data_IF_101316536354
#
_entry.id   IF_101316536354
#
_cell.length_a   1.000
_cell.length_b   1.000
_cell.length_c   1.000
_cell.angle_alpha   90.00
_cell.angle_beta   90.00
_cell.angle_gamma   90.00
#
_symmetry.space_group_name_H-M   'P 1'
#
loop_
_entity.id
_entity.type
_entity.pdbx_description
1 polymer ?
#
# COMPACT_ATOMS: atom_id res chain seq x y z
N UNK A 1 -4.22 5.25 36.96
CA UNK A 1 -3.71 4.63 35.43
C UNK A 1 -3.42 3.28 35.70
N UNK A 2 -4.41 2.06 35.66
CA UNK A 2 -3.23 0.82 35.82
C UNK A 2 -2.30 0.47 34.72
N UNK A 3 -1.04 -0.31 35.71
CA UNK A 3 -0.02 -0.20 34.92
C UNK A 3 0.30 -1.47 33.82
N UNK A 4 0.74 -0.98 32.42
CA UNK A 4 0.33 -2.06 31.47
C UNK A 4 0.44 -3.53 32.28
N UNK A 5 -0.73 -4.25 31.95
CA UNK A 5 -0.22 -6.14 32.21
C UNK A 5 1.06 -6.48 31.22
N UNK A 6 1.65 -7.69 31.76
CA UNK A 6 2.96 -8.35 30.63
C UNK A 6 2.57 -8.57 29.60
N UNK A 7 1.35 -8.96 29.47
CA UNK A 7 0.95 -9.11 27.67
C UNK A 7 0.49 -8.08 27.44
N UNK A 8 0.10 -6.71 27.54
CA UNK A 8 0.28 -5.67 27.40
C UNK A 8 1.50 -5.09 26.08
N UNK A 9 2.44 -5.45 27.57
CA UNK A 9 3.90 -5.18 26.65
C UNK A 9 4.26 -5.33 25.60
N UNK A 10 4.22 -6.98 25.87
CA UNK A 10 4.94 -8.16 24.46
C UNK A 10 3.59 -7.52 23.62
N UNK A 11 2.56 -7.26 23.54
CA UNK A 11 1.85 -7.33 21.91
C UNK A 11 2.76 -5.84 21.56
N UNK A 12 2.65 -4.82 22.43
CA UNK A 12 3.41 -3.45 21.52
C UNK A 12 4.64 -3.52 21.41
N UNK A 13 5.37 -4.38 21.93
CA UNK A 13 6.43 -5.18 20.86
C UNK A 13 6.37 -5.58 19.63
N UNK A 14 5.34 -6.98 20.26
CA UNK A 14 5.83 -7.71 18.88
C UNK A 14 4.60 -6.31 17.58
N UNK A 15 4.14 -5.88 17.64
CA UNK A 15 3.29 -4.63 16.65
C UNK A 15 4.24 -3.99 16.20
N UNK A 16 5.48 -3.14 17.46
CA UNK A 16 6.62 -2.49 16.56
C UNK A 16 7.52 -2.97 15.68
N UNK A 17 7.75 -4.30 16.03
CA UNK A 17 8.45 -5.29 15.20
C UNK A 17 8.04 -5.37 13.66
N UNK A 18 6.61 -5.82 13.62
CA UNK A 18 5.88 -5.71 13.03
C UNK A 18 5.71 -4.80 12.00
N UNK A 19 5.65 -3.71 12.39
CA UNK A 19 5.54 -2.29 11.44
C UNK A 19 6.75 -2.14 10.70
N UNK A 20 7.79 -2.18 12.25
CA UNK A 20 9.35 -1.88 11.69
C UNK A 20 9.60 -2.80 10.03
N UNK A 21 9.81 -4.26 9.92
CA UNK A 21 9.49 -5.22 9.14
C UNK A 21 9.33 -4.78 7.94
N UNK A 22 7.57 -4.62 8.06
CA UNK A 22 6.97 -3.99 7.08
C UNK A 22 7.27 -2.58 6.38
N UNK A 23 7.96 -1.64 7.08
CA UNK A 23 8.48 -0.65 6.25
C UNK A 23 9.50 -0.68 5.40
N UNK A 24 10.23 -1.56 5.73
CA UNK A 24 11.81 -2.34 5.58
C UNK A 24 11.33 -3.07 3.81
N UNK A 25 10.04 -3.92 3.82
CA UNK A 25 10.00 -4.83 2.68
C UNK A 25 8.98 -3.98 1.53
N UNK A 26 8.14 -2.98 2.69
CA UNK A 26 7.39 -1.72 1.21
C UNK A 26 8.03 -1.04 0.89
N UNK A 27 9.59 -0.75 1.54
CA UNK A 27 10.30 0.41 1.52
C UNK A 27 9.59 1.83 1.43
N UNK A 28 8.50 2.08 2.91
CA UNK A 28 8.35 2.90 3.06
C UNK A 28 8.36 3.66 4.61
N UNK A 29 8.26 4.96 4.66
CA UNK A 29 8.48 5.48 6.00
C UNK A 29 6.88 6.07 6.63
N UNK A 30 6.83 6.33 7.70
CA UNK A 30 5.55 6.44 8.28
C UNK A 30 5.77 7.79 8.81
N UNK A 31 4.97 8.52 8.66
CA UNK A 31 4.91 10.23 9.00
C UNK A 31 4.37 10.02 10.62
N UNK A 32 3.04 9.57 10.78
CA UNK A 32 3.24 9.80 12.05
C UNK A 32 2.93 8.31 12.82
N UNK A 33 4.30 7.66 12.89
CA UNK A 33 4.02 6.73 13.11
C UNK A 33 3.48 6.36 14.72
N UNK A 34 3.37 7.16 15.94
CA UNK A 34 2.79 6.67 16.65
C UNK A 34 0.81 6.56 16.45
N UNK A 35 0.47 7.21 15.99
CA UNK A 35 -0.93 6.90 15.44
C UNK A 35 -0.89 5.59 14.75
N UNK A 36 -0.36 5.38 13.81
CA UNK A 36 -0.34 4.33 12.90
C UNK A 36 -0.34 2.96 14.08
N UNK A 37 0.45 3.36 14.81
CA UNK A 37 0.72 2.41 16.00
C UNK A 37 -0.30 1.94 17.03
N UNK A 38 -0.63 2.74 17.54
CA UNK A 38 -2.07 3.15 18.15
C UNK A 38 -3.01 2.67 17.46
N UNK A 39 -3.71 2.65 16.30
CA UNK A 39 -4.57 1.91 15.63
C UNK A 39 -4.09 0.19 15.30
N UNK A 40 -2.81 0.06 14.68
CA UNK A 40 -2.50 -1.48 14.54
C UNK A 40 -2.60 -1.76 15.34
N UNK A 41 -1.65 -1.47 17.08
CA UNK A 41 -2.02 -2.07 18.44
C UNK A 41 -3.34 -2.54 18.97
N UNK A 42 -4.74 -1.62 18.49
CA UNK A 42 -5.73 -1.94 18.88
C UNK A 42 -6.50 -3.00 18.28
N UNK A 43 -6.30 -3.33 16.78
CA UNK A 43 -6.67 -4.62 15.63
C UNK A 43 -5.89 -5.56 15.90
N UNK A 44 -4.49 -5.62 16.23
CA UNK A 44 -3.66 -6.43 16.53
C UNK A 44 -3.78 -7.98 18.09
N UNK A 45 -4.01 -6.47 18.80
CA UNK A 45 -4.60 -7.30 20.19
C UNK A 45 -5.32 -8.24 20.55
N UNK A 46 -6.71 -8.01 19.74
CA UNK A 46 -7.37 -8.93 19.50
C UNK A 46 -6.88 -10.42 18.73
N UNK A 47 -6.04 -9.74 17.42
CA UNK A 47 -6.10 -10.94 16.36
C UNK A 47 -4.73 -11.60 17.46
N UNK A 48 -3.84 -11.21 17.97
CA UNK A 48 -2.59 -12.10 19.00
C UNK A 48 -3.49 -13.38 19.90
N UNK A 49 -4.90 -12.66 20.56
CA UNK A 49 -5.54 -14.20 21.49
C UNK A 49 -6.07 -14.72 20.52
N UNK A 50 -6.47 -14.40 19.66
CA UNK A 50 -7.51 -15.32 18.43
C UNK A 50 -6.43 -16.69 17.80
N UNK A 51 -5.26 -16.15 17.71
CA UNK A 51 -4.24 -16.96 17.17
C UNK A 51 -3.84 -17.55 18.09
N UNK A 52 -3.11 -17.32 19.63
CA UNK A 52 -2.96 -17.73 20.77
C UNK A 52 -3.86 -18.81 21.31
N UNK A 53 -5.13 -18.96 21.14
CA UNK A 53 -6.40 -19.73 21.36
C UNK A 53 -6.75 -20.79 20.60
N UNK A 54 -6.40 -20.46 19.50
CA UNK A 54 -6.55 -21.03 17.96
C UNK A 54 -8.44 -20.81 17.77
N UNK A 55 -8.82 -19.46 17.96
CA UNK A 55 -9.95 -19.25 17.70
C UNK A 55 -10.68 -18.73 16.30
N UNK A 56 -11.42 -19.65 15.46
CA UNK A 56 -11.78 -19.56 14.57
C UNK A 56 -12.45 -17.84 13.67
N UNK A 57 -11.64 -17.27 12.61
CA UNK A 57 -11.93 -16.10 12.16
C UNK A 57 -12.29 -16.29 10.56
N UNK A 58 -13.28 -15.36 10.14
CA UNK A 58 -13.74 -15.00 8.64
C UNK A 58 -14.09 -13.99 8.62
N UNK A 59 -13.44 -13.81 7.35
CA UNK A 59 -13.62 -12.35 6.81
C UNK A 59 -14.17 -12.32 5.65
N UNK A 60 -15.64 -12.61 5.10
CA UNK A 60 -16.44 -12.58 4.04
C UNK A 60 -15.22 -11.33 2.67
N UNK A 61 -13.97 -10.61 2.73
CA UNK A 61 -13.69 -9.76 2.23
C UNK A 61 -12.76 -10.04 1.85
N UNK A 62 -12.05 -11.22 2.37
CA UNK A 62 -10.74 -12.43 2.12
C UNK A 62 -10.63 -11.87 0.87
N UNK A 63 -11.04 -12.57 -0.28
CA UNK A 63 -10.95 -13.24 -1.61
C UNK A 63 -10.52 -11.63 -2.17
N UNK A 64 -11.59 -10.57 -2.07
CA UNK A 64 -11.79 -9.46 -2.52
C UNK A 64 -10.84 -8.60 -2.21
N UNK A 65 -10.37 -8.35 -1.20
CA UNK A 65 -8.46 -8.33 -0.40
C UNK A 65 -7.56 -8.50 -0.99
N UNK A 66 -7.78 -9.77 -1.57
CA UNK A 66 -6.79 -10.33 -2.75
C UNK A 66 -6.73 -10.26 -4.08
N UNK A 67 -8.11 -9.59 -4.86
CA UNK A 67 -8.38 -9.32 -5.98
C UNK A 67 -8.01 -7.86 -6.07
N UNK A 68 -7.94 -6.81 -5.07
CA UNK A 68 -8.03 -5.88 -5.36
C UNK A 68 -6.46 -4.92 -4.47
N UNK A 69 -6.51 -5.70 -3.61
CA UNK A 69 -5.24 -5.26 -2.91
C UNK A 69 -3.37 -6.50 -2.67
N UNK A 70 -3.58 -7.05 -4.19
CA UNK A 70 -2.83 -8.44 -3.85
C UNK A 70 -1.57 -8.03 -3.53
N UNK A 71 -0.66 -7.12 -4.40
CA UNK A 71 0.94 -7.05 -3.58
C UNK A 71 1.08 -6.53 -2.29
N UNK A 72 0.14 -5.65 -1.50
CA UNK A 72 -0.14 -5.45 -0.27
C UNK A 72 -0.10 -6.79 0.25
N UNK A 73 -1.22 -7.45 -0.07
CA UNK A 73 -1.17 -8.64 0.49
C UNK A 73 -0.22 -9.42 0.87
N UNK A 74 0.25 -9.66 -0.32
CA UNK A 74 1.81 -10.49 -0.30
C UNK A 74 2.35 -9.67 0.49
N UNK A 75 2.74 -8.68 0.65
CA UNK A 75 3.82 -7.76 1.33
C UNK A 75 3.48 -8.10 3.16
N UNK A 76 2.71 -7.76 3.08
CA UNK A 76 2.36 -8.39 4.58
C UNK A 76 2.42 -9.74 4.90
N UNK A 77 2.23 -10.41 4.20
CA UNK A 77 1.76 -11.97 4.54
C UNK A 77 3.64 -12.59 4.66
N UNK A 78 4.37 -11.93 3.77
CA UNK A 78 5.86 -11.79 3.82
C UNK A 78 6.22 -11.10 4.99
N UNK A 79 5.50 -10.06 5.52
CA UNK A 79 5.81 -9.43 6.87
C UNK A 79 5.55 -10.79 7.99
N UNK A 80 4.86 -11.05 8.15
CA UNK A 80 4.17 -11.83 9.36
C UNK A 80 4.68 -13.22 9.27
N UNK A 81 5.88 -13.84 8.02
CA UNK A 81 6.25 -14.83 8.60
C UNK A 81 7.17 -15.44 9.70
N UNK A 82 7.92 -14.12 10.11
CA UNK A 82 8.82 -14.99 11.30
C UNK A 82 8.49 -14.63 12.64
N UNK A 83 6.91 -14.04 12.08
CA UNK A 83 5.72 -13.65 13.82
C UNK A 83 5.05 -15.19 13.86
N UNK A 84 5.03 -16.32 13.08
CA UNK A 84 4.12 -17.40 12.95
C UNK A 84 5.35 -18.17 14.24
N UNK A 85 5.74 -18.07 14.06
CA UNK A 85 6.88 -18.90 15.40
C UNK A 85 6.07 -18.56 16.60
N UNK A 86 5.93 -17.14 16.94
CA UNK A 86 5.15 -16.93 18.25
C UNK A 86 3.71 -17.78 18.83
N UNK A 87 3.09 -18.26 17.31
CA UNK A 87 1.56 -18.40 17.23
C UNK A 87 1.84 -20.02 17.13
N UNK A 88 2.78 -20.89 17.13
CA UNK A 88 3.09 -22.15 16.77
C UNK A 88 2.17 -22.61 15.48
N UNK A 89 1.92 -21.70 14.63
CA UNK A 89 0.93 -21.94 13.56
C UNK A 89 1.12 -21.39 12.56
N UNK A 90 0.60 -21.69 11.11
CA UNK A 90 0.49 -20.50 9.72
C UNK A 90 -0.57 -19.76 10.46
N UNK A 91 -0.41 -18.20 9.38
CA UNK A 91 -1.90 -17.34 10.11
C UNK A 91 -2.30 -17.58 8.95
N UNK A 92 -3.85 -17.62 9.44
CA UNK A 92 -5.06 -17.91 8.89
C UNK A 92 -5.03 -16.52 7.44
N UNK A 93 -5.33 -17.47 6.27
CA UNK A 93 -5.73 -15.92 5.63
C UNK A 93 -6.49 -15.13 5.84
N UNK A 94 -7.65 -15.17 6.53
CA UNK A 94 -8.31 -14.32 7.06
C UNK A 94 -7.90 -13.04 7.93
N UNK A 95 -6.85 -13.76 8.58
CA UNK A 95 -6.08 -12.37 9.85
C UNK A 95 -5.37 -12.00 8.64
N UNK A 96 -4.61 -12.29 7.32
CA UNK A 96 -3.80 -11.65 6.62
C UNK A 96 -4.36 -10.94 6.22
N UNK A 97 -5.90 -10.45 5.34
CA UNK A 97 -6.64 -9.47 4.75
C UNK A 97 -6.86 -8.61 5.84
N UNK A 98 -7.22 -8.78 6.77
CA UNK A 98 -7.15 -8.10 8.42
C UNK A 98 -6.21 -7.08 7.98
N UNK A 99 -4.98 -7.43 8.51
CA UNK A 99 -3.97 -6.57 8.65
C UNK A 99 -3.52 -6.05 7.31
N UNK A 100 -3.57 -6.44 6.38
CA UNK A 100 -3.94 -5.89 4.81
C UNK A 100 -4.61 -4.67 4.85
N UNK A 101 -5.88 -4.78 5.16
CA UNK A 101 -6.91 -3.42 5.28
C UNK A 101 -6.24 -2.27 6.28
N UNK A 102 -5.14 -3.16 7.44
CA UNK A 102 -4.52 -1.54 8.25
C UNK A 102 -3.89 -0.88 7.69
N UNK A 103 -2.56 -1.54 7.11
CA UNK A 103 -1.76 -1.75 6.05
C UNK A 103 -1.96 -0.26 5.01
N UNK A 104 -3.00 -0.90 4.49
CA UNK A 104 -3.65 -0.04 3.23
C UNK A 104 -3.91 1.38 3.53
N UNK A 105 -4.25 1.44 4.43
CA UNK A 105 -4.73 2.97 5.91
C UNK A 105 -3.63 3.78 5.08
N UNK A 106 -2.65 3.01 5.52
CA UNK A 106 -1.16 4.01 5.90
C UNK A 106 -0.51 4.37 4.58
N UNK A 107 -1.35 3.75 3.48
CA UNK A 107 -0.49 4.04 1.81
C UNK A 107 -1.49 5.08 1.26
N UNK A 108 -3.04 4.81 1.62
CA UNK A 108 -4.19 5.87 1.52
C UNK A 108 -3.87 7.27 1.92
N UNK A 109 -3.20 7.61 2.87
CA UNK A 109 -2.99 8.79 3.46
C UNK A 109 -2.80 10.20 2.40
N UNK A 110 -3.50 10.95 2.58
CA UNK A 110 -4.03 11.47 1.62
C UNK A 110 -3.79 13.15 1.96
N UNK A 111 -2.72 13.84 1.58
CA UNK A 111 -2.07 15.05 1.63
C UNK A 111 -3.09 16.10 2.17
N UNK A 112 -3.02 16.93 2.94
CA UNK A 112 -4.23 17.60 3.58
C UNK A 112 -4.27 18.78 2.19
N UNK A 113 -5.15 19.08 1.90
CA UNK A 113 -5.88 19.95 1.17
C UNK A 113 -6.99 20.73 1.37
N UNK A 114 -6.29 22.26 1.81
CA UNK A 114 -7.42 23.29 2.59
C UNK A 114 -8.60 23.35 1.32
N UNK A 115 -9.56 23.62 2.19
CA UNK A 115 -11.00 23.84 1.21
C UNK A 115 -12.16 25.01 1.86
N UNK A 116 -11.89 25.79 1.30
CA UNK A 116 -13.22 26.79 1.44
C UNK A 116 -14.40 26.49 0.92
N UNK A 117 -15.64 26.05 1.18
CA UNK A 117 -16.63 25.44 0.70
C UNK A 117 -17.00 24.69 -0.33
N UNK A 118 -16.39 23.41 1.20
CA UNK A 118 -16.93 22.12 0.19
C UNK A 118 -18.28 21.39 1.17
N UNK A 119 -19.07 21.00 0.61
CA UNK A 119 -20.27 20.20 1.13
C UNK A 119 -19.39 18.99 2.48
N UNK A 120 -20.23 18.67 3.16
CA UNK A 120 -19.62 17.80 4.40
C UNK A 120 -20.09 16.34 4.09
N UNK A 121 -19.17 15.89 3.84
CA UNK A 121 -19.61 14.12 4.35
C UNK A 121 -19.09 13.45 5.37
N UNK A 122 -20.02 12.48 5.66
CA UNK A 122 -19.81 11.66 7.17
C UNK A 122 -19.28 9.88 6.50
N UNK A 123 -18.74 9.35 6.63
CA UNK A 123 -18.59 7.47 6.72
C UNK A 123 -19.01 7.10 7.62
N UNK A 124 -20.18 5.98 7.75
CA UNK A 124 -20.61 5.08 8.87
C UNK A 124 -20.45 4.12 8.90
N UNK A 125 -19.81 3.31 9.73
CA UNK A 125 -19.25 2.03 9.39
C UNK A 125 -19.66 1.15 10.39
N UNK A 126 -20.04 0.09 10.62
CA UNK A 126 -20.18 -1.24 11.48
C UNK A 126 -19.26 -2.42 11.52
N UNK A 127 -18.37 -2.20 10.82
CA UNK A 127 -17.42 -3.39 10.56
C UNK A 127 -16.08 -2.69 11.28
N UNK A 128 -15.77 -2.13 12.06
CA UNK A 128 -14.67 -1.83 12.88
C UNK A 128 -13.85 -0.41 12.11
N UNK A 129 -12.62 -0.10 12.28
CA UNK A 129 -11.70 0.66 12.30
C UNK A 129 -10.83 0.87 10.52
N UNK A 130 -10.74 -0.39 10.22
CA UNK A 130 -9.83 -0.73 8.97
C UNK A 130 -10.79 -0.57 8.01
N UNK A 131 -11.74 -1.21 8.02
CA UNK A 131 -12.67 -1.18 6.55
C UNK A 131 -13.26 0.39 6.54
N UNK A 132 -13.39 1.35 7.45
CA UNK A 132 -14.01 2.15 7.59
C UNK A 132 -13.02 3.59 7.49
N UNK A 133 -11.72 3.25 7.75
CA UNK A 133 -10.38 4.20 6.72
C UNK A 133 -10.03 3.85 5.70
N UNK A 134 -10.70 2.62 5.08
CA UNK A 134 -10.10 2.16 3.54
C UNK A 134 -11.08 2.77 2.82
N UNK A 135 -12.57 2.69 3.28
CA UNK A 135 -13.81 3.15 2.78
C UNK A 135 -13.45 4.73 2.75
N UNK A 136 -13.07 5.60 3.86
CA UNK A 136 -13.01 6.85 3.95
C UNK A 136 -12.08 7.46 2.28
N UNK A 137 -10.72 6.81 3.01
CA UNK A 137 -10.23 7.25 1.70
C UNK A 137 -10.35 7.22 0.37
N UNK A 138 -11.08 6.13 -0.05
CA UNK A 138 -11.92 5.49 -1.97
C UNK A 138 -12.52 6.85 -1.75
N UNK A 139 -13.53 6.85 -0.95
CA UNK A 139 -14.16 7.98 -0.91
C UNK A 139 -13.72 9.25 -1.16
N UNK A 140 -13.34 9.60 -0.14
CA UNK A 140 -12.31 11.07 -0.38
C UNK A 140 -11.73 10.92 -1.66
N UNK A 141 -11.31 10.01 -2.21
CA UNK A 141 -10.64 10.04 -3.85
C UNK A 141 -11.12 10.28 -4.56
N UNK A 142 -12.97 9.97 -4.48
CA UNK A 142 -13.71 9.79 -5.73
C UNK A 142 -14.09 10.95 -5.69
N UNK A 143 -14.62 11.89 -4.52
CA UNK A 143 -14.98 13.02 -4.30
C UNK A 143 -14.02 14.02 -3.58
N UNK A 144 -13.14 14.61 -4.26
CA UNK A 144 -12.14 15.40 -3.53
C UNK A 144 -12.70 16.99 -4.05
N UNK A 145 -14.09 17.22 -4.19
CA UNK A 145 -15.10 18.58 -3.79
C UNK A 145 -15.63 17.99 -2.00
N UNK A 146 -16.06 17.39 -1.80
CA UNK A 146 -16.30 16.98 -1.09
C UNK A 146 -15.59 16.89 0.77
N UNK A 147 -16.14 17.62 2.24
CA UNK A 147 -15.15 17.66 2.77
C UNK A 147 -15.76 16.43 3.46
N UNK A 148 -14.66 15.35 3.91
CA UNK A 148 -15.29 14.43 4.51
C UNK A 148 -14.47 14.48 6.01
N UNK A 149 -15.46 14.64 6.79
CA UNK A 149 -15.21 14.11 8.42
C UNK A 149 -14.64 13.06 8.94
N UNK A 150 -13.96 12.71 9.99
CA UNK A 150 -13.33 11.34 10.27
C UNK A 150 -14.24 10.43 10.89
N UNK A 151 -14.22 9.18 9.94
CA UNK A 151 -15.59 8.14 10.27
C UNK A 151 -15.70 7.90 11.34
N UNK A 152 -17.38 7.78 11.83
CA UNK A 152 -17.94 7.50 13.55
C UNK A 152 -18.37 5.83 12.90
N UNK A 153 -18.81 5.35 14.42
CA UNK A 153 -19.54 4.53 14.68
C UNK A 153 -20.95 5.07 14.63
N UNK A 154 -21.90 4.14 14.15
CA UNK A 154 -22.89 4.44 14.05
C UNK A 154 -24.07 4.88 14.82
N UNK A 155 -23.66 4.17 16.75
CA UNK A 155 -23.72 5.29 17.32
C UNK A 155 -23.80 6.19 17.85
N UNK A 156 -23.02 6.87 17.51
CA UNK A 156 -22.32 8.50 17.02
C UNK A 156 -22.92 9.33 16.38
N UNK A 157 -23.74 9.17 15.21
CA UNK A 157 -24.45 9.95 13.76
C UNK A 157 -25.19 10.76 14.50
N UNK A 158 -26.11 10.65 15.89
CA UNK A 158 -26.91 11.85 15.94
C UNK A 158 -26.77 12.89 16.60
N UNK A 159 -25.29 13.00 16.85
CA UNK A 159 -24.78 14.09 17.49
C UNK A 159 -23.87 15.17 16.32
N UNK A 160 -23.73 14.58 14.99
CA UNK A 160 -22.97 15.29 13.94
C UNK A 160 -24.07 15.51 12.66
N UNK A 161 -25.47 15.55 12.93
CA UNK A 161 -26.51 15.44 12.23
C UNK A 161 -26.69 16.69 11.47
N UNK A 162 -26.64 17.93 12.22
CA UNK A 162 -26.39 19.16 12.17
C UNK A 162 -25.51 20.10 11.08
N UNK A 163 -24.52 19.03 10.82
CA UNK A 163 -23.58 20.01 10.06
C UNK A 163 -22.56 18.12 8.72
N UNK A 164 -24.01 17.92 8.66
CA UNK A 164 -23.72 17.15 7.28
C UNK A 164 -24.51 17.30 6.29
N UNK A 165 -24.06 16.98 4.81
CA UNK A 165 -25.03 16.98 3.85
C UNK A 165 -25.29 15.83 3.55
N UNK A 166 -24.26 15.04 3.57
CA UNK A 166 -24.19 13.53 2.90
C UNK A 166 -23.60 12.15 3.60
N UNK A 167 -24.27 11.50 3.65
CA UNK A 167 -23.74 10.11 4.87
C UNK A 167 -23.41 8.66 4.06
N UNK A 168 -22.39 8.57 3.86
CA UNK A 168 -22.32 7.35 3.21
C UNK A 168 -21.74 6.13 4.48
N UNK A 169 -22.78 4.46 4.36
CA UNK A 169 -22.85 3.36 5.16
C UNK A 169 -22.93 2.38 4.19
N UNK A 170 -21.80 1.83 5.10
CA UNK A 170 -21.84 0.16 4.90
C UNK A 170 -22.63 -0.84 5.43
N UNK A 171 -23.64 -0.50 6.21
CA UNK A 171 -24.96 -1.34 6.90
C UNK A 171 -26.29 -0.80 6.84
N UNK A 172 -26.90 -2.17 6.70
CA UNK A 172 -28.21 -1.95 6.75
C UNK A 172 -29.14 -0.82 8.04
N UNK A 173 -28.03 -0.38 8.78
CA UNK A 173 -28.50 0.02 9.76
C UNK A 173 -29.52 1.02 9.39
N UNK A 174 -30.95 1.17 9.69
CA UNK A 174 -31.75 2.24 10.03
C UNK A 174 -31.23 3.56 11.19
N UNK A 175 -30.70 4.70 10.01
CA UNK A 175 -30.15 5.57 10.71
C UNK A 175 -31.70 6.45 11.37
N UNK A 176 -31.58 6.67 12.17
CA UNK A 176 -33.04 6.94 13.05
C UNK A 176 -33.43 8.60 12.62
N UNK A 177 -34.09 8.41 11.78
CA UNK A 177 -35.20 9.76 11.50
C UNK A 177 -34.52 10.85 10.72
N UNK A 178 -33.38 10.52 10.24
CA UNK A 178 -32.33 11.42 8.97
C UNK A 178 -32.84 12.09 7.55
N UNK A 179 -33.21 13.60 7.75
CA UNK A 179 -33.35 14.30 6.64
C UNK A 179 -32.08 14.25 5.62
N UNK A 180 -30.77 13.80 5.80
CA UNK A 180 -29.65 13.61 5.05
C UNK A 180 -29.72 12.62 4.13
N UNK A 181 -28.78 13.11 2.86
CA UNK A 181 -29.04 12.05 1.60
C UNK A 181 -27.74 11.06 2.55
N UNK A 182 -28.52 9.56 2.51
CA UNK A 182 -27.60 8.26 2.76
C UNK A 182 -27.85 7.62 1.47
N UNK A 183 -26.19 7.16 0.84
CA UNK A 183 -25.94 6.18 0.33
C UNK A 183 -24.78 4.95 0.44
N UNK A 184 -25.27 3.97 -0.18
CA UNK A 184 -25.17 2.61 0.69
C UNK A 184 -23.80 2.58 -0.15
N UNK A 185 -22.59 1.74 0.54
CA UNK A 185 -21.29 1.90 -0.44
C UNK A 185 -20.59 0.11 0.59
N UNK A 186 -20.29 -0.42 -0.79
CA UNK A 186 -19.05 -1.87 -0.10
C UNK A 186 -18.08 -1.37 0.85
N UNK A 187 -17.37 -1.54 1.91
CA UNK A 187 -16.08 -1.40 2.18
C UNK A 187 -14.83 -1.02 0.97
N UNK A 188 -15.19 -2.33 0.19
CA UNK A 188 -14.20 -1.87 -1.14
C UNK A 188 -15.19 -2.54 -2.19
N UNK A 189 -14.99 -1.15 -3.23
CA UNK A 189 -16.00 -1.29 -4.46
C UNK A 189 -14.71 -1.40 -5.44
N UNK A 190 -15.67 -2.65 -6.57
CA UNK A 190 -15.61 -2.42 -7.59
C UNK A 190 -16.03 -1.50 -8.75
N UNK A 191 -15.34 -1.12 -10.10
CA UNK A 191 -15.41 -0.42 -10.67
C UNK A 191 -17.50 -0.35 -11.39
N UNK A 192 -17.71 -1.42 -11.40
CA UNK A 192 -18.97 -1.08 -10.94
C UNK A 192 -19.96 -0.05 -10.47
N UNK A 193 -19.47 -0.83 -8.78
CA UNK A 193 -20.41 -0.35 -7.51
C UNK A 193 -19.73 1.29 -7.45
N UNK A 194 -18.69 1.43 -7.74
CA UNK A 194 -17.70 3.09 -8.04
C UNK A 194 -18.91 3.67 -8.68
N UNK A 195 -18.92 3.44 -10.02
CA UNK A 195 -19.73 4.42 -11.00
C UNK A 195 -21.28 4.26 -10.16
N UNK A 196 -21.86 3.17 -9.47
CA UNK A 196 -23.17 3.53 -8.69
C UNK A 196 -23.29 4.74 -8.12
N UNK A 197 -22.53 4.71 -7.08
CA UNK A 197 -22.13 5.85 -5.82
C UNK A 197 -21.71 6.94 -6.63
N UNK A 198 -21.33 7.08 -7.74
CA UNK A 198 -21.18 8.22 -8.32
C UNK A 198 -22.07 9.00 -8.43
N UNK A 199 -23.03 8.03 -9.37
CA UNK A 199 -24.34 8.71 -9.59
C UNK A 199 -25.21 9.03 -8.78
N UNK A 200 -25.46 8.30 -7.46
CA UNK A 200 -26.20 8.34 -6.43
C UNK A 200 -26.07 9.64 -6.39
N UNK A 201 -24.80 9.60 -5.29
CA UNK A 201 -23.98 10.96 -4.65
C UNK A 201 -24.31 12.38 -5.49
N UNK A 202 -24.23 12.77 -6.98
CA UNK A 202 -24.40 14.12 -7.61
C UNK A 202 -26.09 14.01 -7.74
N UNK A 203 -26.82 12.83 -7.55
CA UNK A 203 -28.31 13.16 -7.95
C UNK A 203 -28.69 13.45 -6.49
N UNK A 204 -28.28 12.91 -5.51
CA UNK A 204 -28.85 13.35 -4.12
C UNK A 204 -28.48 14.90 -3.99
N UNK A 205 -27.40 14.95 -4.24
CA UNK A 205 -26.26 16.39 -3.86
C UNK A 205 -27.25 17.25 -4.50
N UNK A 206 -27.91 16.86 -5.66
CA UNK A 206 -28.46 18.58 -6.36
C UNK A 206 -27.68 19.04 -7.09
N UNK A 207 -26.34 18.34 -7.30
CA UNK A 207 -25.52 19.86 -8.14
C UNK A 207 -26.38 19.00 -10.04
N UNK A 208 -27.41 19.63 -10.16
CA UNK A 208 -27.59 19.65 -11.61
C UNK A 208 -26.57 20.71 -12.27
N UNK A 209 -25.27 20.66 -12.32
CA UNK A 209 -24.38 20.57 -13.65
C UNK A 209 -24.93 19.77 -14.39
N UNK A 210 -25.73 20.18 -15.49
CA UNK A 210 -25.58 19.57 -16.90
C UNK A 210 -24.11 19.55 -17.56
N UNK A 211 -23.68 18.74 -16.80
CA UNK A 211 -21.80 18.15 -17.72
C UNK A 211 -22.89 17.17 -18.26
N UNK A 212 -22.78 17.40 -19.96
CA UNK A 212 -23.11 17.01 -20.83
C UNK A 212 -21.97 15.15 -20.72
N UNK A 213 -22.45 14.66 -19.28
CA UNK A 213 -21.78 13.11 -19.45
C UNK A 213 -22.05 11.96 -20.05
N UNK A 214 -21.60 11.54 -20.86
CA UNK A 214 -22.45 10.72 -21.83
C UNK A 214 -22.75 9.64 -20.89
N UNK A 215 -23.58 9.47 -21.15
CA UNK A 215 -25.01 8.24 -19.98
C UNK A 215 -24.41 7.35 -21.06
N UNK A 216 -24.03 5.72 -20.96
CA UNK A 216 -23.06 5.05 -21.07
C UNK A 216 -24.74 4.74 -22.49
N UNK A 217 -26.16 4.42 -21.39
CA UNK A 217 -27.31 3.88 -22.40
C UNK A 217 -27.34 4.72 -23.35
N UNK A 218 -26.97 6.02 -23.59
CA UNK A 218 -27.68 7.23 -24.75
C UNK A 218 -26.40 6.86 -25.68
N UNK A 219 -24.90 6.03 -25.18
CA UNK A 219 -24.05 5.86 -26.49
C UNK A 219 -24.72 4.55 -26.94
N UNK A 220 -25.01 3.52 -26.23
CA UNK A 220 -25.23 2.55 -26.40
C UNK A 220 -26.47 2.24 -27.40
N UNK A 221 -27.40 3.15 -27.07
CA UNK A 221 -28.56 3.69 -28.14
C UNK A 221 -28.07 4.48 -29.46
N UNK A 222 -27.13 5.05 -29.01
CA UNK A 222 -26.38 5.45 -30.37
C UNK A 222 -26.04 4.56 -31.55
N UNK A 223 -24.93 3.80 -30.67
CA UNK A 223 -24.34 2.59 -31.22
C UNK A 223 -25.09 1.54 -32.13
N UNK A 224 -26.47 1.40 -31.32
CA UNK A 224 -27.21 0.73 -32.19
C UNK A 224 -28.39 0.57 -33.03
N UNK A 225 -28.24 2.17 -33.46
CA UNK A 225 -28.67 2.65 -34.34
C UNK A 225 -28.03 2.66 -35.64
N UNK A 226 -26.72 2.24 -35.57
CA UNK A 226 -25.85 2.36 -36.53
C UNK A 226 -24.74 0.82 -36.75
N UNK A 227 -25.18 -0.18 -35.86
CA UNK A 227 -24.33 -1.39 -35.65
C UNK A 227 -25.17 -2.30 -34.74
N UNK A 228 -25.21 -3.53 -35.52
CA UNK A 228 -25.78 -5.07 -34.90
C UNK A 228 -24.98 -5.37 -33.81
N UNK A 229 -25.08 -5.47 -32.36
CA UNK A 229 -23.92 -5.78 -31.49
C UNK A 229 -24.19 -7.20 -31.25
N UNK A 230 -22.91 -7.70 -31.49
CA UNK A 230 -22.98 -9.31 -31.47
C UNK A 230 -23.14 -9.43 -29.62
N UNK A 231 -22.31 -8.35 -29.04
CA UNK A 231 -22.13 -8.89 -27.47
C UNK A 231 -22.37 -7.53 -26.73
N UNK A 232 -23.84 -7.25 -27.07
CA UNK A 232 -24.08 -6.10 -26.00
C UNK A 232 -24.01 -5.61 -24.73
N UNK A 233 -23.75 -6.91 -23.92
CA UNK A 233 -23.57 -6.88 -22.33
C UNK A 233 -21.96 -6.33 -22.07
N UNK A 234 -21.20 -7.23 -23.09
CA UNK A 234 -19.50 -6.87 -22.74
C UNK A 234 -19.19 -5.37 -23.47
N UNK A 235 -20.19 -4.94 -24.07
CA UNK A 235 -19.89 -3.84 -25.07
C UNK A 235 -20.43 -2.83 -24.06
N UNK A 236 -20.82 -3.06 -22.99
CA UNK A 236 -22.00 -2.15 -22.16
C UNK A 236 -20.62 -2.22 -20.64
N UNK A 237 -20.85 -3.16 -20.42
CA UNK A 237 -19.54 -3.34 -19.12
C UNK A 237 -18.22 -2.65 -19.33
N UNK A 238 -17.63 -2.96 -20.71
CA UNK A 238 -16.67 -1.69 -21.25
C UNK A 238 -16.71 -0.51 -21.27
N UNK A 239 -18.16 -0.01 -21.86
CA UNK A 239 -18.22 1.41 -21.67
C UNK A 239 -18.22 2.05 -20.21
N UNK A 240 -18.50 1.31 -19.42
CA UNK A 240 -18.82 1.57 -17.89
C UNK A 240 -17.54 1.70 -17.72
N UNK A 241 -16.87 0.99 -17.66
CA UNK A 241 -15.14 0.54 -17.18
C UNK A 241 -14.48 1.97 -17.88
N UNK A 242 -14.64 2.27 -18.89
CA UNK A 242 -14.06 3.30 -19.69
C UNK A 242 -14.10 4.42 -19.00
N UNK A 243 -15.85 4.84 -18.98
CA UNK A 243 -15.99 6.31 -18.70
C UNK A 243 -16.03 6.42 -17.06
N UNK A 244 -15.77 5.13 -16.12
CA UNK A 244 -15.52 5.11 -14.29
C UNK A 244 -13.85 5.38 -14.48
N UNK A 245 -13.46 4.94 -15.42
CA UNK A 245 -11.55 5.28 -15.12
C UNK A 245 -11.35 6.96 -15.53
N UNK A 246 -12.14 7.48 -16.75
CA UNK A 246 -12.15 8.32 -17.28
C UNK A 246 -12.88 9.99 -16.07
N UNK A 247 -13.75 9.41 -15.24
CA UNK A 247 -14.20 10.52 -14.46
C UNK A 247 -13.93 10.29 -12.88
N UNK A 248 -13.53 9.19 -12.67
CA UNK A 248 -13.21 8.89 -11.27
C UNK A 248 -11.54 9.29 -11.44
N UNK A 249 -10.93 10.22 -10.42
CA UNK A 249 -9.25 10.37 -10.34
C UNK A 249 -8.61 8.80 -9.48
N UNK A 250 -7.91 8.02 -10.52
CA UNK A 250 -7.33 6.71 -10.08
C UNK A 250 -7.50 6.74 -8.33
N UNK A 251 -8.58 5.81 -7.94
CA UNK A 251 -8.08 5.50 -6.37
C UNK A 251 -7.56 4.02 -6.53
N UNK A 252 -6.32 4.18 -6.74
CA UNK A 252 -5.23 2.92 -6.99
C UNK A 252 -5.19 2.30 -8.03
N UNK A 253 -4.24 3.22 -9.34
CA UNK A 253 -4.51 3.11 -10.80
C UNK A 253 -3.46 1.76 -10.94
N UNK A 254 -4.17 0.36 -10.93
CA UNK A 254 -4.11 -0.52 -11.38
C UNK A 254 -2.87 -0.57 -12.81
N UNK A 255 -2.65 0.91 -13.55
CA UNK A 255 -2.02 1.13 -14.56
C UNK A 255 -1.31 1.39 -14.72
N UNK A 256 -0.68 1.54 -13.35
CA UNK A 256 0.89 3.08 -13.30
C UNK A 256 1.91 1.87 -12.40
N UNK A 257 1.54 0.80 -12.22
CA UNK A 257 2.38 -0.15 -11.04
C UNK A 257 3.72 -0.78 -11.96
N UNK A 258 4.55 -0.47 -11.33
CA UNK A 258 6.29 -0.34 -11.40
C UNK A 258 6.09 -2.23 -11.57
N UNK A 259 6.70 -3.19 -12.33
CA UNK A 259 7.24 -4.31 -12.41
C UNK A 259 8.61 -4.36 -11.49
N UNK A 260 9.26 -5.51 -10.67
CA UNK A 260 10.59 -4.67 -10.46
C UNK A 260 11.63 -4.30 -12.03
N UNK A 261 11.60 -5.26 -13.01
CA UNK A 261 12.15 -4.63 -14.33
C UNK A 261 12.01 -3.34 -14.85
N UNK A 262 10.84 -2.71 -14.35
CA UNK A 262 10.57 -1.33 -14.82
C UNK A 262 11.58 -0.24 -14.54
N UNK A 263 11.74 -0.67 -12.72
CA UNK A 263 13.16 0.34 -11.72
C UNK A 263 14.27 -0.76 -11.79
N UNK A 264 14.41 -2.20 -12.20
CA UNK A 264 15.87 -2.58 -11.77
C UNK A 264 16.37 -2.52 -13.43
N UNK A 265 17.17 -1.54 -13.81
CA UNK A 265 17.62 -0.98 -15.16
C UNK A 265 19.33 -2.12 -15.13
N UNK A 266 19.40 -2.71 -16.26
CA UNK A 266 20.69 -3.11 -16.22
C UNK A 266 21.62 -2.14 -15.75
N UNK A 267 21.68 -1.11 -15.92
CA UNK A 267 23.04 0.17 -15.97
C UNK A 267 22.85 0.21 -14.47
N UNK A 268 21.62 -0.05 -13.75
CA UNK A 268 21.77 0.45 -12.06
C UNK A 268 22.22 -0.87 -11.67
N UNK A 269 23.03 -2.37 -12.02
CA UNK A 269 23.16 -3.40 -11.55
C UNK A 269 25.16 -2.96 -11.59
N UNK A 270 25.71 -2.97 -10.21
CA UNK A 270 26.80 -2.57 -10.05
C UNK A 270 27.48 -4.38 -9.80
N UNK A 271 28.43 -5.00 -10.53
CA UNK A 271 29.08 -6.16 -9.83
C UNK A 271 30.34 -6.13 -9.29
N UNK A 272 30.90 -7.12 -8.09
CA UNK A 272 32.21 -6.94 -7.81
C UNK A 272 32.95 -5.71 -7.28
N UNK A 273 31.51 -4.99 -6.59
CA UNK A 273 32.45 -3.55 -5.82
C UNK A 273 33.41 -3.67 -4.47
N UNK A 274 33.61 -2.82 -4.69
CA UNK A 274 34.59 -2.46 -3.32
C UNK A 274 33.92 -1.62 -2.39
N UNK A 275 33.92 -1.51 -1.02
CA UNK A 275 33.27 -0.47 -0.51
C UNK A 275 34.06 -0.80 1.32
N UNK A 276 35.28 0.53 1.57
CA UNK A 276 35.51 0.31 2.63
C UNK A 276 34.65 -0.05 4.12
N UNK A 277 33.75 1.09 3.95
CA UNK A 277 32.80 1.10 5.36
C UNK A 277 31.62 0.82 5.09
N UNK A 278 30.43 1.17 5.60
CA UNK A 278 28.88 0.41 5.36
C UNK A 278 28.47 2.49 4.82
N UNK A 279 29.02 3.75 5.45
CA UNK A 279 28.81 5.23 4.38
C UNK A 279 29.07 4.91 3.33
N UNK A 280 29.93 4.39 2.81
CA UNK A 280 30.91 4.30 1.34
C UNK A 280 30.16 3.05 0.44
N UNK A 281 29.31 2.01 1.17
CA UNK A 281 28.68 0.81 0.70
C UNK A 281 27.66 1.88 0.28
N UNK A 282 26.77 2.18 0.77
CA UNK A 282 25.57 3.04 0.43
C UNK A 282 25.68 4.26 -0.34
N UNK A 283 26.88 4.99 -0.25
CA UNK A 283 27.06 5.94 -1.77
C UNK A 283 27.60 5.14 -3.00
N UNK A 284 28.01 3.85 -2.89
CA UNK A 284 28.41 3.40 -4.15
C UNK A 284 27.08 2.92 -4.42
N UNK A 285 26.08 1.61 -3.51
CA UNK A 285 24.66 1.65 -4.13
C UNK A 285 24.14 2.47 -5.05
N UNK A 286 24.07 4.03 -4.19
CA UNK A 286 23.57 4.90 -4.77
C UNK A 286 23.64 5.19 -6.47
N UNK A 287 24.99 5.41 -6.92
CA UNK A 287 25.63 6.01 -7.94
C UNK A 287 25.49 5.57 -8.99
N UNK A 288 24.58 4.37 -9.63
CA UNK A 288 24.12 4.40 -10.60
C UNK A 288 22.83 5.37 -10.71
N UNK A 289 22.25 5.70 -9.65
CA UNK A 289 20.83 6.58 -9.67
C UNK A 289 21.18 7.96 -9.57
N UNK A 290 22.37 8.27 -8.72
CA UNK A 290 22.56 9.65 -8.81
C UNK A 290 23.41 10.18 -10.29
N UNK A 291 24.22 9.23 -11.11
CA UNK A 291 23.97 9.07 -12.53
C UNK A 291 23.42 9.56 -13.36
N UNK A 292 22.36 8.55 -13.20
CA UNK A 292 21.02 8.54 -13.70
C UNK A 292 20.51 10.01 -13.62
N UNK A 293 20.68 10.72 -12.88
CA UNK A 293 19.56 11.69 -11.90
C UNK A 293 18.05 11.23 -11.56
N UNK A 294 18.13 10.01 -11.03
CA UNK A 294 16.99 9.50 -10.27
C UNK A 294 16.83 9.79 -9.01
N UNK A 295 17.88 10.39 -8.45
CA UNK A 295 17.89 11.05 -7.10
C UNK A 295 18.77 12.41 -6.83
N UNK A 296 19.12 13.17 -6.44
CA UNK A 296 19.89 13.93 -6.22
C UNK A 296 20.95 13.48 -4.35
N UNK A 297 21.79 14.03 -4.54
CA UNK A 297 22.92 13.99 -3.37
C UNK A 297 22.63 13.82 -2.39
N UNK A 298 21.37 15.24 -1.94
CA UNK A 298 20.53 14.91 -0.86
C UNK A 298 19.99 13.47 -0.09
N UNK A 299 19.62 13.30 -0.70
CA UNK A 299 18.59 11.56 -0.85
C UNK A 299 19.80 10.93 -0.39
N UNK A 300 21.27 10.68 -0.89
CA UNK A 300 22.51 9.75 0.07
C UNK A 300 22.67 10.16 0.97
N UNK A 301 22.77 11.81 1.61
CA UNK A 301 23.25 12.04 2.39
C UNK A 301 22.06 11.84 4.09
N UNK A 302 20.96 11.98 3.65
CA UNK A 302 20.15 11.96 4.43
C UNK A 302 19.92 10.11 4.74
N UNK A 303 19.34 9.41 3.84
CA UNK A 303 19.99 8.14 3.86
C UNK A 303 20.99 7.48 4.97
N UNK A 304 21.90 8.43 4.76
CA UNK A 304 23.11 7.97 5.66
C UNK A 304 23.16 8.31 7.21
N UNK A 305 22.64 9.86 7.17
CA UNK A 305 22.29 10.32 8.11
C UNK A 305 21.32 9.49 9.04
N UNK A 306 20.49 9.43 7.96
CA UNK A 306 18.84 8.67 9.24
C UNK A 306 19.13 7.08 9.32
N UNK A 307 20.30 6.34 8.83
CA UNK A 307 21.40 5.30 9.49
C UNK A 307 21.77 5.54 10.80
N UNK A 308 22.97 6.34 10.75
CA UNK A 308 23.90 6.89 11.79
C UNK A 308 22.84 7.40 13.04
N UNK A 309 21.16 7.80 12.68
CA UNK A 309 20.18 8.12 13.88
C UNK A 309 19.83 6.72 14.68
N UNK A 310 19.71 5.94 13.32
CA UNK A 310 17.74 5.07 14.07
C UNK A 310 19.23 3.88 14.28
N UNK A 311 20.26 3.04 13.57
CA UNK A 311 21.19 2.14 13.76
C UNK A 311 21.10 1.61 12.41
N UNK A 312 21.11 0.50 11.86
CA UNK A 312 21.76 -0.12 10.63
C UNK A 312 20.53 -0.95 10.03
N UNK A 313 19.38 0.09 10.19
CA UNK A 313 17.74 -0.24 9.94
C UNK A 313 17.89 -0.69 8.49
N UNK A 314 18.40 -0.38 7.72
CA UNK A 314 18.29 -0.53 6.49
C UNK A 314 18.81 -2.61 6.15
N UNK A 315 19.26 -3.20 7.17
CA UNK A 315 20.20 -4.54 6.89
C UNK A 315 18.59 -5.52 7.03
N UNK A 316 18.44 -5.61 5.72
CA UNK A 316 16.79 -6.64 6.42
C UNK A 316 16.89 -8.14 6.57
N UNK A 317 17.63 -8.55 6.15
CA UNK A 317 18.01 -9.82 6.28
C UNK A 317 19.34 -9.98 5.82
N UNK A 318 20.23 -11.35 6.54
CA UNK A 318 21.32 -11.25 6.88
C UNK A 318 22.08 -11.24 4.97
N UNK A 319 23.08 -10.24 5.11
CA UNK A 319 23.66 -10.15 3.82
C UNK A 319 23.03 -9.02 3.04
N UNK A 320 21.85 -8.63 3.23
CA UNK A 320 21.38 -7.55 2.79
C UNK A 320 20.95 -6.66 2.76
N UNK A 321 20.77 -5.31 2.29
CA UNK A 321 20.68 -4.50 2.77
C UNK A 321 19.14 -3.70 1.76
N UNK A 322 18.58 -3.10 1.88
CA UNK A 322 17.70 -2.43 0.98
C UNK A 322 17.67 -1.13 1.84
N UNK A 323 18.46 -0.09 0.78
CA UNK A 323 18.48 1.52 1.20
C UNK A 323 17.76 2.66 1.08
N UNK A 324 17.06 3.12 1.84
CA UNK A 324 15.86 3.93 1.18
C UNK A 324 16.06 5.20 2.16
N UNK A 325 14.92 6.72 1.53
CA UNK A 325 14.79 7.51 2.88
C UNK A 325 13.45 7.85 2.23
N UNK A 326 13.34 9.33 2.67
CA UNK A 326 11.86 10.29 2.62
C UNK A 326 11.62 10.48 1.00
N UNK A 327 11.12 10.24 0.40
CA UNK A 327 10.91 11.28 -1.09
C UNK A 327 10.96 13.07 -0.85
N UNK A 328 10.78 13.33 -0.12
CA UNK A 328 11.10 14.24 0.20
C UNK A 328 12.65 14.93 -0.03
N UNK A 329 13.66 14.24 0.31
CA UNK A 329 15.07 13.86 0.68
C UNK A 329 15.62 14.47 -0.97
N UNK A 330 14.95 14.43 -2.37
CA UNK A 330 15.30 14.49 -3.49
C UNK A 330 15.17 13.45 -4.72
N UNK A 331 13.59 12.61 -4.74
CA UNK A 331 13.79 11.53 -5.51
C UNK A 331 13.43 12.52 -6.94
N UNK A 332 13.72 12.24 -8.01
CA UNK A 332 13.04 12.95 -9.65
C UNK A 332 12.39 11.35 -10.03
N UNK A 333 13.03 10.01 -10.48
CA UNK A 333 13.04 9.47 -10.49
C UNK A 333 12.43 7.99 -9.84
N UNK A 334 11.34 6.87 -10.24
CA UNK A 334 11.61 5.99 -9.61
C UNK A 334 12.68 4.83 -9.95
N UNK A 335 13.52 4.02 -9.45
CA UNK A 335 14.51 3.26 -9.65
C UNK A 335 14.77 2.74 -8.37
N UNK A 336 15.48 1.34 -8.95
CA UNK A 336 16.10 0.67 -7.93
C UNK A 336 17.28 -0.27 -8.54
N UNK A 337 18.13 0.49 -8.02
CA UNK A 337 19.54 -0.17 -7.95
C UNK A 337 20.16 -1.50 -7.00
N UNK A 338 21.05 -2.21 -7.88
CA UNK A 338 21.63 -3.15 -7.27
C UNK A 338 23.09 -3.58 -7.33
N UNK A 339 23.84 -3.18 -6.05
CA UNK A 339 25.11 -3.26 -6.24
C UNK A 339 25.90 -4.30 -5.15
N UNK A 340 26.37 -5.40 -5.93
CA UNK A 340 27.17 -6.79 -5.09
C UNK A 340 28.64 -6.47 -4.66
N UNK A 341 28.87 -6.78 -3.71
CA UNK A 341 30.45 -6.38 -2.74
C UNK A 341 30.99 -7.38 -3.13
N UNK A 342 32.40 -7.43 -3.55
CA UNK A 342 33.44 -8.28 -3.49
C UNK A 342 33.74 -9.01 -2.03
N UNK A 343 34.21 -7.35 -1.37
CA UNK A 343 34.09 -8.21 0.21
C UNK A 343 33.06 -7.26 0.95
N UNK A 344 32.19 -8.66 1.61
CA UNK A 344 31.34 -8.11 2.89
C UNK A 344 31.34 -7.54 3.61
N UNK A 345 30.65 -6.31 3.85
CA UNK A 345 30.59 -4.92 4.68
C UNK A 345 29.97 -5.25 6.03
N UNK A 346 30.76 -4.24 7.22
CA UNK A 346 29.86 -4.19 8.30
C UNK A 346 28.73 -3.54 8.68
N UNK A 347 28.08 -3.57 8.85
CA UNK A 347 26.79 -2.70 8.81
C UNK A 347 26.55 -2.25 10.29
N UNK A 348 26.82 -3.11 11.44
CA UNK A 348 26.80 -3.20 12.87
C UNK A 348 25.19 -4.01 12.69
N UNK A 349 24.44 -4.65 12.11
CA UNK A 349 23.33 -5.03 12.06
C UNK A 349 23.10 -6.63 12.82
N UNK A 350 24.39 -6.72 13.57
CA UNK A 350 23.93 -7.94 14.83
C UNK A 350 23.96 -9.26 13.74
N UNK A 351 23.21 -10.07 13.97
CA UNK A 351 23.12 -11.30 12.83
C UNK A 351 22.87 -11.14 11.56
N UNK A 352 22.62 -9.96 11.10
CA UNK A 352 22.00 -9.85 9.80
C UNK A 352 23.61 -9.36 8.66
N UNK A 353 24.60 -8.57 9.82
CA UNK A 353 25.90 -8.90 9.13
C UNK A 353 26.84 -10.04 8.40
N UNK A 354 27.79 -10.12 8.18
CA UNK A 354 28.10 -8.71 7.10
C UNK A 354 27.48 -8.48 6.26
N UNK A 355 27.12 -7.60 4.94
CA UNK A 355 26.37 -7.48 4.17
C UNK A 355 27.30 -7.22 3.19
N UNK A 356 26.66 -8.07 2.20
CA UNK A 356 27.38 -8.51 0.44
C UNK A 356 26.38 -7.61 -0.48
N UNK A 357 25.20 -7.38 -0.57
CA UNK A 357 24.39 -7.36 -1.38
C UNK A 357 23.16 -6.00 -1.19
N UNK A 358 23.27 -4.96 -1.98
CA UNK A 358 22.94 -3.80 -1.53
C UNK A 358 21.68 -3.70 -2.86
N UNK A 359 20.69 -3.26 -2.12
CA UNK A 359 19.50 -2.77 -3.02
C UNK A 359 18.94 -1.20 -2.69
N UNK A 360 19.27 -0.38 -4.03
CA UNK A 360 18.93 1.43 -3.35
C UNK A 360 17.70 1.71 -4.00
N UNK A 361 16.75 1.39 -2.99
CA UNK A 361 15.24 1.99 -3.57
C UNK A 361 15.13 3.34 -3.74
N UNK A 362 14.57 3.87 -5.04
CA UNK A 362 14.43 5.85 -5.01
C UNK A 362 12.63 5.35 -5.40
N UNK A 363 11.79 6.10 -4.53
CA UNK A 363 10.46 5.61 -5.12
C UNK A 363 9.58 7.48 -5.13
N UNK A 364 8.87 7.65 -6.07
CA UNK A 364 8.18 9.08 -6.56
C UNK A 364 7.10 9.05 -5.54
N UNK A 365 6.41 7.79 -4.88
CA UNK A 365 5.14 7.68 -4.48
C UNK A 365 5.18 6.90 -3.41
N UNK A 366 4.04 6.37 -3.22
CA UNK A 366 3.44 5.37 -2.42
C UNK A 366 3.28 4.28 -3.05
N UNK A 367 2.77 3.73 -3.29
CA UNK A 367 2.14 2.62 -4.62
C UNK A 367 2.62 1.97 -5.53
N UNK A 368 3.11 3.09 -6.49
CA UNK A 368 3.64 2.54 -7.58
C UNK A 368 4.26 1.72 -7.60
N UNK A 369 5.40 1.43 -6.40
CA UNK A 369 6.62 0.40 -6.52
C UNK A 369 6.32 -0.87 -5.96
N UNK A 370 5.08 -0.89 -5.67
CA UNK A 370 4.93 -1.61 -4.29
C UNK A 370 4.57 -3.36 -5.06
N UNK A 371 4.35 -3.07 -6.01
CA UNK A 371 4.56 -4.61 -7.14
C UNK A 371 6.11 -5.11 -7.27
N UNK A 372 7.04 -4.12 -7.71
CA UNK A 372 8.26 -4.60 -7.76
C UNK A 372 8.61 -4.84 -6.70
N UNK A 373 8.32 -4.22 -5.23
CA UNK A 373 8.76 -4.68 -3.93
C UNK A 373 8.13 -6.27 -3.62
N UNK A 374 7.44 -6.60 -4.18
CA UNK A 374 6.80 -7.88 -4.00
C UNK A 374 7.51 -9.31 -4.64
N UNK A 375 7.87 -8.49 -6.07
CA UNK A 375 8.53 -9.09 -6.94
C UNK A 375 10.24 -9.07 -6.56
N UNK A 376 10.88 -7.89 -5.64
CA UNK A 376 12.03 -8.29 -5.08
C UNK A 376 11.87 -9.34 -3.95
N UNK A 377 11.04 -9.48 -3.14
CA UNK A 377 10.92 -10.00 -1.99
C UNK A 377 11.06 -11.60 -2.05
N UNK A 378 10.00 -11.64 -3.25
CA UNK A 378 10.32 -13.55 -3.81
C UNK A 378 11.93 -13.58 -4.11
N UNK A 379 12.14 -12.62 -4.86
CA UNK A 379 14.08 -13.18 -5.68
C UNK A 379 14.77 -13.20 -4.51
N UNK A 380 14.70 -12.51 -2.85
CA UNK A 380 15.30 -12.58 -1.76
C UNK A 380 14.91 -13.64 -1.39
N UNK A 381 13.24 -14.33 -1.11
CA UNK A 381 13.56 -15.50 -0.92
C UNK A 381 14.17 -16.86 -1.75
N UNK A 382 14.82 -16.51 -2.99
CA UNK A 382 15.31 -17.50 -3.47
C UNK A 382 16.72 -17.46 -3.54
N UNK A 383 16.76 -18.85 -3.05
CA UNK A 383 18.15 -19.24 -2.61
C UNK A 383 19.17 -19.17 -3.98
N UNK A 384 18.85 -20.26 -4.96
CA UNK A 384 19.35 -19.72 -6.37
C UNK A 384 19.39 -18.62 -6.68
N UNK A 385 19.01 -17.18 -6.24
CA UNK A 385 19.30 -15.91 -7.12
C UNK A 385 20.53 -15.31 -6.04
N UNK A 386 21.00 -15.89 -5.47
CA UNK A 386 22.16 -15.50 -4.09
C UNK A 386 23.14 -15.87 -5.02
N UNK A 387 23.04 -17.20 -5.20
CA UNK A 387 23.88 -17.73 -6.11
C UNK A 387 24.70 -17.59 -7.32
N UNK A 388 23.37 -17.10 -8.28
CA UNK A 388 23.81 -16.44 -9.30
C UNK A 388 24.39 -14.94 -8.98
N UNK A 389 24.05 -14.01 -8.00
CA UNK A 389 24.82 -12.79 -7.76
C UNK A 389 25.72 -13.16 -7.40
N UNK A 390 26.57 -13.86 -6.67
CA UNK A 390 27.55 -14.34 -6.07
C UNK A 390 28.52 -14.51 -7.06
N UNK A 391 27.90 -15.58 -8.39
CA UNK A 391 29.04 -15.74 -9.86
C UNK A 391 28.96 -15.15 -10.90
N UNK A 392 28.23 -14.19 -11.13
CA UNK A 392 27.00 -13.29 -11.81
C UNK A 392 28.51 -12.54 -12.42
N UNK A 393 29.44 -12.90 -13.86
CA UNK A 393 29.69 -11.76 -14.24
C UNK A 393 28.99 -10.54 -15.59
N UNK A 394 28.09 -10.37 -15.78
CA UNK A 394 27.66 -9.28 -16.25
C UNK A 394 25.84 -9.17 -15.59
N UNK A 395 25.75 -7.83 -15.76
CA UNK A 395 24.40 -7.40 -15.15
C UNK A 395 23.42 -8.19 -16.12
N UNK A 396 23.59 -8.41 -17.66
CA UNK A 396 22.63 -9.21 -18.29
C UNK A 396 22.08 -10.61 -18.16
N UNK A 397 23.06 -11.41 -16.79
CA UNK A 397 22.53 -12.60 -16.38
C UNK A 397 21.84 -12.46 -15.49
N UNK A 398 21.19 -11.17 -14.71
CA UNK A 398 20.67 -11.00 -13.47
C UNK A 398 19.09 -10.26 -14.16
N UNK A 399 18.88 -9.88 -15.18
CA UNK A 399 18.22 -9.06 -15.73
C UNK A 399 17.35 -10.51 -16.40
N UNK A 400 17.99 -11.32 -17.18
CA UNK A 400 17.76 -12.39 -17.75
C UNK A 400 17.15 -13.36 -16.77
N UNK A 401 17.76 -13.69 -15.51
CA UNK A 401 17.57 -14.76 -14.75
C UNK A 401 15.83 -14.04 -14.05
N UNK A 402 15.85 -12.54 -13.81
CA UNK A 402 14.64 -12.04 -13.42
C UNK A 402 13.66 -12.42 -14.39
N UNK A 403 13.88 -11.85 -15.56
CA UNK A 403 12.60 -12.43 -16.96
C UNK A 403 12.05 -13.39 -16.53
N UNK A 404 12.72 -14.50 -16.48
CA UNK A 404 12.41 -15.87 -16.39
C UNK A 404 12.09 -16.31 -14.76
N UNK A 405 12.06 -15.33 -14.09
CA UNK A 405 11.64 -16.49 -12.41
C UNK A 405 10.07 -16.18 -12.56
N UNK A 406 9.77 -16.78 -11.90
CA UNK A 406 8.23 -17.10 -11.56
C UNK A 406 7.48 -16.65 -10.36
N UNK A 407 7.35 -14.88 -10.43
CA UNK A 407 6.65 -14.59 -9.34
C UNK A 407 5.62 -15.11 -8.94
N UNK A 408 5.51 -14.88 -7.50
CA UNK A 408 4.32 -15.04 -6.64
C UNK A 408 2.87 -14.24 -7.11
N UNK A 409 2.17 -14.59 -7.99
CA UNK A 409 0.86 -13.53 -8.45
C UNK A 409 -0.08 -13.48 -6.88
#
# INVERSE_FOLDING_TARGET
>A
MNEPTKDCLFIADLVGKIMERFMYLSGQRYKSGEEIFKQLYSHFRPAYYRLIFRLPIFNPLTQRIKEEFGELYHLVAETMKPFQITFDQPLPEDEIAYLTMHFAVIYLDKADKKVQNQKTALVVCSNGIGSSAILFNELSSMFPELHFLPPIESSRVASLMKSVDIIFTTSLIQLPNVNVPTVRVSPIMNLTERYQVYKEVYTQLGDNTESKQANVNDIMAIIEKYADIKYKESLYSDLLSYFATLEAPDPVGHSDEFNLLDLLKQDYIQLHQNASNWQDAIKLGYKPLLDDECITQNYVDDTIRAVQLNGPYIVIMPGVALSNTKIEAGVNKAAIGLTVLNTPVQFHAKTNDPVSYIFSLAATDRNKHLKAMAQLVDLLNAPQFFTLLRHANSPQLIIDYICNFNFSN
#
